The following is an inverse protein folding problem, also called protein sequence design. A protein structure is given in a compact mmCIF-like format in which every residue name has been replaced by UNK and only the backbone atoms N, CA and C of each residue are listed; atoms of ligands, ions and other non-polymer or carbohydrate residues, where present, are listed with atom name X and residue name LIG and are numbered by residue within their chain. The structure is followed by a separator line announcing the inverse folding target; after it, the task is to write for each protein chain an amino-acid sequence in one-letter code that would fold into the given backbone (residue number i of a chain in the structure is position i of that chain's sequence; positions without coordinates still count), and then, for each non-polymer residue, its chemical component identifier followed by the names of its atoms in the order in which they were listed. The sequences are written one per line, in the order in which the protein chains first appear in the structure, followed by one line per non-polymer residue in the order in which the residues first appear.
data_IF_191633545659
#
_entry.id   IF_191633545659
#
_cell.length_a   1.000
_cell.length_b   1.000
_cell.length_c   1.000
_cell.angle_alpha   90.00
_cell.angle_beta   90.00
_cell.angle_gamma   90.00
#
_symmetry.space_group_name_H-M   'P 1'
#
loop_
_entity.id
_entity.type
_entity.pdbx_description
1 polymer ?
#
# COMPACT_ATOMS: atom_id res chain seq x y z
N UNK A 1 -40.56 -0.97 -7.52
CA UNK A 1 -39.50 -0.37 -6.19
C UNK A 1 -38.76 -1.83 -5.63
N UNK A 2 -37.11 -1.94 -5.74
CA UNK A 2 -36.25 -2.63 -4.94
C UNK A 2 -34.97 -2.33 -4.75
N UNK A 3 -35.00 -1.18 -3.73
CA UNK A 3 -33.93 -0.96 -3.31
C UNK A 3 -32.67 -2.30 -3.00
N UNK A 4 -31.63 -2.58 -3.18
CA UNK A 4 -30.57 -2.94 -3.13
C UNK A 4 -28.87 -2.26 -3.80
N UNK A 5 -29.28 -0.51 -3.71
CA UNK A 5 -28.49 -0.21 -2.48
C UNK A 5 -27.41 -0.54 -2.23
N UNK A 6 -26.60 -0.34 -3.18
CA UNK A 6 -24.70 -0.10 -3.07
C UNK A 6 -24.53 -0.72 -1.72
N UNK A 7 -23.84 -2.05 -2.60
CA UNK A 7 -22.69 -2.56 -2.16
C UNK A 7 -21.47 -1.55 -2.30
N UNK A 8 -21.76 -0.02 -1.82
CA UNK A 8 -20.68 0.57 -1.27
C UNK A 8 -19.66 0.06 -0.30
N UNK A 9 -18.53 0.15 -0.96
CA UNK A 9 -17.46 0.47 -0.33
C UNK A 9 -16.64 -0.27 0.61
N UNK A 10 -16.16 -1.17 0.85
CA UNK A 10 -15.12 -1.69 1.24
C UNK A 10 -14.02 -2.10 0.07
N UNK A 11 -13.61 -1.70 -0.25
CA UNK A 11 -12.57 -2.23 -1.23
C UNK A 11 -11.34 -2.50 0.22
N UNK A 12 -11.61 -3.94 0.48
CA UNK A 12 -10.81 -4.69 1.74
C UNK A 12 -9.73 -4.84 0.98
N UNK A 13 -8.79 -3.42 1.82
CA UNK A 13 -6.65 -3.28 1.44
C UNK A 13 -6.40 -4.76 2.02
N UNK A 14 -5.61 -5.72 1.37
CA UNK A 14 -5.16 -6.82 1.58
C UNK A 14 -4.63 -6.23 2.95
N UNK A 15 -3.84 -5.09 3.06
CA UNK A 15 -3.33 -4.67 4.62
C UNK A 15 -2.99 -3.03 4.37
N UNK A 16 -3.29 -2.52 5.72
CA UNK A 16 -2.87 -1.15 5.66
C UNK A 16 -2.48 -1.03 6.81
N UNK A 17 -0.96 0.23 6.92
CA UNK A 17 -0.05 0.42 7.38
C UNK A 17 0.64 1.37 7.08
N UNK A 18 1.56 1.99 7.78
CA UNK A 18 2.34 2.86 7.82
C UNK A 18 3.55 2.96 6.50
N UNK A 19 3.79 3.67 5.63
CA UNK A 19 5.02 3.46 4.79
C UNK A 19 6.13 4.10 5.57
N UNK A 20 7.34 2.78 5.91
CA UNK A 20 8.42 2.73 6.39
C UNK A 20 9.10 3.40 5.31
N UNK A 21 10.12 3.20 5.58
CA UNK A 21 11.94 3.60 4.42
C UNK A 21 13.02 3.28 5.51
N UNK A 22 13.48 2.15 4.51
CA UNK A 22 14.56 1.36 5.25
C UNK A 22 16.23 2.39 5.00
N UNK A 23 17.49 2.15 5.57
CA UNK A 23 18.82 2.58 4.92
C UNK A 23 18.79 2.70 3.50
N UNK A 24 18.39 1.72 2.77
CA UNK A 24 18.93 1.38 1.55
C UNK A 24 17.88 1.94 0.65
N UNK A 25 16.87 3.21 1.18
CA UNK A 25 16.12 3.69 0.56
C UNK A 25 14.91 2.86 0.06
N UNK A 26 14.85 2.08 0.68
CA UNK A 26 13.26 1.10 -0.13
C UNK A 26 12.18 1.34 0.48
N UNK A 27 11.06 2.01 -0.02
CA UNK A 27 10.20 2.03 1.07
C UNK A 27 9.07 0.77 1.32
N UNK A 28 8.51 0.05 2.30
CA UNK A 28 7.93 -0.85 2.50
C UNK A 28 6.45 -0.89 3.36
N UNK A 29 5.84 -1.52 3.56
CA UNK A 29 4.44 -1.31 4.63
C UNK A 29 4.39 -2.53 5.19
N UNK A 30 5.04 -3.03 6.16
CA UNK A 30 5.01 -3.69 7.07
C UNK A 30 5.78 -5.09 6.12
N UNK A 31 5.00 -6.02 5.46
CA UNK A 31 6.00 -6.99 4.89
C UNK A 31 5.89 -6.90 3.41
N UNK A 32 5.73 -5.96 2.85
CA UNK A 32 5.61 -5.39 1.59
C UNK A 32 6.31 -4.72 0.90
N UNK A 33 6.88 -4.89 0.05
CA UNK A 33 7.80 -3.70 -0.50
C UNK A 33 7.16 -2.36 -1.33
N UNK A 34 7.21 -1.46 -1.26
CA UNK A 34 6.65 -0.78 -1.94
C UNK A 34 7.05 -0.10 -3.23
N UNK A 35 6.41 0.17 -4.63
CA UNK A 35 6.71 1.14 -6.07
C UNK A 35 7.56 1.87 -5.31
N UNK A 36 8.79 2.96 -5.45
CA UNK A 36 9.59 3.66 -5.43
C UNK A 36 9.29 4.89 -5.74
N UNK A 37 9.14 5.09 -6.87
CA UNK A 37 8.24 5.81 -7.92
C UNK A 37 7.28 6.23 -7.38
N UNK A 38 5.85 5.37 -7.24
CA UNK A 38 4.75 5.53 -6.84
C UNK A 38 4.59 6.67 -5.31
N UNK A 39 5.51 5.65 -4.14
CA UNK A 39 5.67 6.65 -3.21
C UNK A 39 6.01 7.74 -3.15
N UNK A 40 7.12 8.14 -3.79
CA UNK A 40 7.71 9.39 -4.15
C UNK A 40 6.83 10.60 -4.77
N UNK A 41 5.79 10.00 -5.71
CA UNK A 41 5.03 10.47 -6.68
C UNK A 41 3.95 10.98 -5.84
N UNK A 42 3.74 10.39 -5.04
CA UNK A 42 2.13 10.70 -4.20
C UNK A 42 1.87 10.30 -2.43
N UNK A 43 3.43 9.65 -2.06
CA UNK A 43 2.74 9.50 -1.06
C UNK A 43 4.41 9.97 -0.11
N UNK A 44 4.79 9.75 1.28
CA UNK A 44 5.31 9.98 2.09
C UNK A 44 5.92 9.27 2.99
N UNK A 45 6.66 9.23 3.62
CA UNK A 45 7.44 8.37 5.05
C UNK A 45 6.31 8.74 6.16
N UNK A 46 5.58 8.08 6.66
CA UNK A 46 4.80 8.33 7.43
C UNK A 46 3.01 8.09 7.07
N UNK A 47 3.36 8.09 6.09
CA UNK A 47 1.38 8.15 5.09
C UNK A 47 1.12 6.25 5.54
N UNK A 48 -0.45 7.15 6.29
CA UNK A 48 -0.95 5.82 6.00
C UNK A 48 -1.29 5.22 4.71
N UNK A 49 -1.27 4.25 4.39
CA UNK A 49 -1.28 3.47 3.13
C UNK A 49 -2.22 2.07 3.06
N UNK A 50 -2.95 1.73 2.14
CA UNK A 50 -3.95 0.82 1.93
C UNK A 50 -3.46 0.30 1.04
N UNK A 51 -2.80 -1.52 0.55
CA UNK A 51 -2.11 -1.99 -0.38
C UNK A 51 -3.44 -2.92 -0.69
N UNK A 52 -3.76 -2.50 -2.17
CA UNK A 52 -5.01 -3.22 -2.81
C UNK A 52 -4.49 -4.78 -3.84
N UNK A 53 -2.96 -4.46 -3.65
CA UNK A 53 -2.27 -5.52 -4.72
C UNK A 53 -1.48 -5.74 -3.94
N UNK A 54 -0.85 -7.48 -4.18
CA UNK A 54 0.20 -7.31 -3.64
C UNK A 54 0.71 -8.26 -4.94
N UNK A 55 2.17 -8.72 -5.70
CA UNK A 55 2.85 -9.09 -6.39
C UNK A 55 3.71 -9.96 -5.92
N UNK A 56 4.18 -11.32 -6.66
CA UNK A 56 6.04 -11.54 -5.86
C UNK A 56 6.63 -10.88 -6.72
N UNK A 57 7.88 -10.11 -5.74
CA UNK A 57 8.94 -9.25 -5.97
C UNK A 57 9.50 -9.96 -7.01
N UNK A 58 9.44 -9.41 -8.54
CA UNK A 58 10.07 -9.76 -9.60
C UNK A 58 11.50 -9.60 -9.80
N UNK A 59 12.08 -8.70 -8.57
CA UNK A 59 13.79 -8.41 -8.35
C UNK A 59 13.96 -9.39 -7.44
N UNK A 60 14.56 -10.48 -8.68
CA UNK A 60 15.66 -11.24 -7.59
C UNK A 60 16.60 -11.02 -6.31
N UNK A 61 17.51 -9.32 -6.52
CA UNK A 61 18.48 -8.95 -6.14
C UNK A 61 17.72 -8.45 -4.33
N UNK A 62 16.49 -8.07 -4.05
CA UNK A 62 15.56 -7.64 -2.91
C UNK A 62 14.61 -8.44 -2.72
N UNK A 63 14.59 -9.65 -3.70
CA UNK A 63 13.53 -10.63 -3.39
C UNK A 63 13.94 -10.88 -1.84
N UNK A 64 15.16 -11.33 -1.68
CA UNK A 64 15.71 -11.84 -0.26
C UNK A 64 15.01 -10.99 0.73
N UNK A 65 15.37 -9.79 0.67
CA UNK A 65 14.73 -8.88 1.89
C UNK A 65 12.95 -8.69 1.82
N UNK A 66 12.61 -8.39 0.58
CA UNK A 66 11.26 -8.74 0.07
C UNK A 66 10.79 -9.26 -1.05
N UNK A 67 10.07 -10.60 -0.49
CA UNK A 67 9.87 -11.07 -1.38
C UNK A 67 8.18 -11.01 -1.83
N UNK A 68 7.61 -10.24 -1.20
CA UNK A 68 6.24 -9.23 -1.67
C UNK A 68 6.50 -8.34 -2.16
N UNK A 69 6.03 -7.76 -2.94
CA UNK A 69 6.00 -6.05 -3.20
C UNK A 69 4.40 -5.64 -3.70
N UNK A 70 4.24 -4.31 -3.62
CA UNK A 70 2.86 -4.11 -4.17
C UNK A 70 3.02 -2.91 -4.93
N UNK A 71 2.17 -2.88 -6.08
CA UNK A 71 2.45 -1.25 -7.10
C UNK A 71 0.83 -0.61 -7.01
N UNK A 72 -0.08 -1.27 -6.24
CA UNK A 72 -1.54 -0.71 -6.35
C UNK A 72 -1.67 -0.49 -4.72
N UNK A 73 -1.55 0.41 -4.44
CA UNK A 73 -1.58 1.22 -3.09
C UNK A 73 -2.56 2.40 -3.23
N UNK A 74 -3.13 2.63 -2.13
CA UNK A 74 -3.69 3.82 -1.92
C UNK A 74 -3.51 4.66 -0.46
N UNK A 75 -3.96 6.14 -0.78
CA UNK A 75 -3.41 6.63 0.74
C UNK A 75 -4.63 6.12 1.68
N UNK A 76 -4.37 5.73 2.65
CA UNK A 76 -5.56 5.55 3.85
C UNK A 76 -5.86 6.67 4.54
N UNK A 77 -6.67 7.58 3.91
CA UNK A 77 -7.36 8.62 4.50
C UNK A 77 -8.10 8.51 5.37
N UNK A 78 -7.66 8.21 6.72
CA UNK A 78 -8.30 8.13 7.95
C UNK A 78 -8.93 9.90 7.66
N UNK A 79 -9.94 9.78 7.03
CA UNK A 79 -10.91 11.42 7.57
C UNK A 79 -10.66 11.51 9.08
N UNK A 80 -9.76 12.44 9.47
CA UNK A 80 -10.12 12.77 11.53
C UNK A 80 -11.16 14.03 10.23
N UNK A 81 -12.32 13.85 10.73
CA UNK A 81 -14.21 14.04 10.90
C UNK A 81 -13.20 15.66 11.83
N UNK A 82 -13.10 16.35 11.50
CA UNK A 82 -12.57 17.66 12.04
C UNK A 82 -14.22 18.62 11.58
#
# INVERSE_FOLDING_TARGET
MTKASEEKRLQKGIFTGIIEKDENNNFFCGEYLLDYKMVLAKFAVGDWITIKSVIENPSDISYKQYPKKSKNFDKANNKTEQ
#
